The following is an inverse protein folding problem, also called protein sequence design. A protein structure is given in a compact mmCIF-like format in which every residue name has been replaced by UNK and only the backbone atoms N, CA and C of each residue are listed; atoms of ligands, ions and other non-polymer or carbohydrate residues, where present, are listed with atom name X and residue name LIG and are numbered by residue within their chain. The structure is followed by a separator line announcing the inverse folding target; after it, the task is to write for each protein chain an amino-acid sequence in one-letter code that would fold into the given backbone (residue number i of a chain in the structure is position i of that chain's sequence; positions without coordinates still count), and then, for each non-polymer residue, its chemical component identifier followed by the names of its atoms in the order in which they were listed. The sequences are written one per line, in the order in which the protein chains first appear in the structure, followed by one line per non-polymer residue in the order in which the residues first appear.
data_IF_384770255155
#
_entry.id   IF_384770255155
#
_cell.length_a   1.000
_cell.length_b   1.000
_cell.length_c   1.000
_cell.angle_alpha   90.00
_cell.angle_beta   90.00
_cell.angle_gamma   90.00
#
_symmetry.space_group_name_H-M   'P 1'
#
loop_
_entity.id
_entity.type
_entity.pdbx_description
1 polymer ?
#
# COMPACT_ATOMS: atom_id res chain seq x y z
N UNK A 1 1.51 5.96 -16.81
CA UNK A 1 1.04 6.46 -16.04
C UNK A 1 2.08 7.16 -15.14
N UNK A 2 1.62 8.74 -15.71
CA UNK A 2 2.45 9.69 -14.73
C UNK A 2 2.36 9.96 -13.69
N UNK A 3 2.37 11.46 -12.98
CA UNK A 3 1.94 11.17 -11.31
C UNK A 3 0.05 11.78 -11.57
N UNK A 4 0.13 12.21 -12.78
CA UNK A 4 -1.28 12.88 -12.75
C UNK A 4 -2.13 11.94 -13.08
N UNK A 5 -1.77 10.92 -14.30
CA UNK A 5 -2.71 9.80 -14.13
C UNK A 5 -2.89 8.97 -12.99
N UNK A 6 -1.72 8.80 -12.34
CA UNK A 6 -2.27 8.54 -10.71
C UNK A 6 -2.98 8.67 -9.37
N UNK A 7 -2.80 9.99 -9.52
CA UNK A 7 -3.73 11.15 -8.93
C UNK A 7 -5.07 10.76 -9.22
N UNK A 8 -5.81 10.71 -10.93
CA UNK A 8 -6.78 10.56 -11.08
C UNK A 8 -7.13 9.07 -10.49
N UNK A 9 -6.28 8.27 -10.53
CA UNK A 9 -6.65 6.52 -10.11
C UNK A 9 -7.24 6.18 -8.59
N UNK A 10 -6.11 7.25 -7.68
CA UNK A 10 -6.37 7.25 -6.30
C UNK A 10 -7.93 7.82 -5.68
N UNK A 11 -7.96 9.22 -6.47
CA UNK A 11 -9.08 10.26 -6.54
C UNK A 11 -10.66 9.84 -6.91
N UNK A 12 -10.41 8.40 -8.06
CA UNK A 12 -11.76 8.29 -8.66
C UNK A 12 -12.85 8.02 -8.37
N UNK A 13 -12.87 7.42 -6.77
CA UNK A 13 -14.20 7.85 -6.28
C UNK A 13 -14.57 8.55 -5.48
N UNK A 14 -13.95 9.80 -4.86
CA UNK A 14 -13.84 10.55 -3.54
C UNK A 14 -15.27 10.95 -3.40
N UNK A 15 -15.88 10.80 -4.33
CA UNK A 15 -17.72 11.51 -4.43
C UNK A 15 -18.55 10.18 -4.19
N UNK A 16 -18.03 8.93 -4.02
CA UNK A 16 -18.64 7.72 -3.88
C UNK A 16 -19.62 7.11 -4.98
N UNK A 17 -19.95 7.56 -6.21
CA UNK A 17 -20.39 7.47 -6.73
C UNK A 17 -20.13 6.25 -8.13
N UNK A 18 -18.99 5.40 -7.89
CA UNK A 18 -18.32 4.47 -8.45
C UNK A 18 -17.74 3.64 -7.43
N UNK A 19 -18.30 3.11 -6.77
CA UNK A 19 -17.80 2.43 -5.62
C UNK A 19 -17.04 0.80 -5.91
N UNK A 20 -17.58 0.62 -7.32
CA UNK A 20 -16.25 -0.27 -8.39
C UNK A 20 -14.99 0.14 -8.27
N UNK A 21 -14.79 1.55 -8.10
CA UNK A 21 -13.66 2.00 -8.37
C UNK A 21 -12.68 2.40 -7.22
N UNK A 22 -13.43 2.31 -5.88
CA UNK A 22 -12.81 2.29 -4.99
C UNK A 22 -11.22 2.35 -4.56
N UNK A 23 -10.63 3.34 -4.31
CA UNK A 23 -8.86 3.21 -4.15
C UNK A 23 -8.26 3.16 -3.12
N UNK A 24 -7.37 2.17 -2.27
CA UNK A 24 -6.51 2.23 -1.14
C UNK A 24 -5.08 2.53 -0.93
N UNK A 25 -4.23 3.67 -0.47
CA UNK A 25 -3.22 3.78 -1.15
C UNK A 25 -2.58 3.48 0.64
N UNK A 26 -1.67 2.48 0.19
CA UNK A 26 -1.00 1.50 1.41
C UNK A 26 0.47 1.87 1.27
N UNK A 27 0.98 2.59 2.44
CA UNK A 27 2.24 3.01 2.50
C UNK A 27 3.33 1.98 3.15
N UNK A 28 4.10 1.73 2.11
CA UNK A 28 4.98 0.64 2.18
C UNK A 28 7.07 1.00 2.69
N UNK A 29 6.40 1.10 3.83
CA UNK A 29 8.15 2.52 4.45
C UNK A 29 8.04 1.48 6.06
N UNK A 30 9.00 1.43 6.51
CA UNK A 30 9.98 0.47 8.04
C UNK A 30 10.97 1.13 8.22
N UNK A 31 10.86 1.24 9.78
CA UNK A 31 11.60 2.23 10.88
C UNK A 31 12.69 1.84 10.68
N UNK A 32 14.15 2.87 9.76
CA UNK A 32 15.19 2.43 10.10
C UNK A 32 16.17 2.10 10.92
N UNK A 33 15.84 2.36 12.44
CA UNK A 33 16.45 2.36 13.17
C UNK A 33 16.05 0.95 13.10
N UNK A 34 15.06 0.16 13.26
CA UNK A 34 14.76 -1.19 13.72
C UNK A 34 15.11 -2.29 12.66
N UNK A 35 15.83 -1.86 11.28
CA UNK A 35 16.52 -2.83 10.74
C UNK A 35 15.56 -3.75 9.91
N UNK A 36 16.32 -4.82 10.27
CA UNK A 36 15.54 -5.63 9.67
C UNK A 36 14.02 -6.22 10.10
N UNK A 37 13.93 -6.53 11.87
CA UNK A 37 12.93 -6.52 12.32
C UNK A 37 11.87 -5.82 12.22
N UNK A 38 12.09 -4.28 11.95
CA UNK A 38 11.38 -3.08 11.19
C UNK A 38 10.86 -3.66 10.21
N UNK A 39 11.24 -4.01 8.95
CA UNK A 39 11.26 -4.19 8.04
C UNK A 39 10.13 -5.46 8.01
N UNK A 40 10.06 -6.48 8.67
CA UNK A 40 9.72 -7.74 8.76
C UNK A 40 8.28 -7.54 9.63
N UNK A 41 8.11 -6.30 10.37
CA UNK A 41 6.95 -6.24 11.38
C UNK A 41 5.79 -5.16 10.05
N UNK A 42 6.89 -4.24 9.18
CA UNK A 42 6.34 -3.43 8.41
C UNK A 42 5.31 -4.55 7.35
N UNK A 43 5.88 -5.27 6.96
CA UNK A 43 5.51 -6.27 6.06
C UNK A 43 4.07 -7.30 6.54
N UNK A 44 4.20 -7.57 7.41
CA UNK A 44 2.82 -8.03 7.95
C UNK A 44 1.72 -6.78 8.36
N UNK A 45 2.34 -5.75 8.68
CA UNK A 45 1.00 -4.73 8.49
C UNK A 45 0.62 -4.02 7.47
N UNK A 46 1.60 -4.45 6.78
CA UNK A 46 1.30 -4.02 4.88
C UNK A 46 0.48 -4.91 4.83
N UNK A 47 0.28 -6.38 4.59
CA UNK A 47 -0.26 -7.17 4.59
C UNK A 47 -2.30 -6.99 5.03
N UNK A 48 -1.74 -6.68 6.44
CA UNK A 48 -2.92 -6.13 7.73
C UNK A 48 -3.54 -5.22 7.09
N UNK A 49 -3.05 -4.45 6.43
CA UNK A 49 -3.95 -3.29 5.61
C UNK A 49 -4.17 -3.42 4.56
N UNK A 50 -3.93 -3.99 3.60
CA UNK A 50 -4.34 -4.68 2.20
C UNK A 50 -5.66 -5.46 2.44
N UNK A 51 -5.74 -6.31 3.75
CA UNK A 51 -6.80 -7.13 3.96
C UNK A 51 -7.82 -6.26 5.05
N UNK A 52 -7.60 -5.40 5.56
CA UNK A 52 -8.59 -4.62 6.08
C UNK A 52 -9.42 -3.32 4.86
N UNK A 53 -8.28 -2.60 3.74
CA UNK A 53 -8.72 -2.00 2.92
C UNK A 53 -9.89 -2.36 2.04
N UNK A 54 -9.42 -4.34 1.58
CA UNK A 54 -10.47 -5.16 0.87
C UNK A 54 -11.75 -4.97 1.28
N UNK A 55 -11.64 -5.45 2.58
CA UNK A 55 -12.72 -5.67 3.72
C UNK A 55 -13.56 -4.38 3.75
N UNK A 56 -13.06 -2.79 3.53
CA UNK A 56 -13.47 -1.96 3.19
C UNK A 56 -13.90 -1.42 2.09
N UNK A 57 -13.95 -2.18 1.12
CA UNK A 57 -14.56 -2.35 -0.18
C UNK A 57 -13.77 -1.72 -1.21
N UNK A 58 -12.23 -1.68 -1.20
CA UNK A 58 -11.30 -0.75 -1.94
C UNK A 58 -11.30 -2.20 -3.27
N UNK A 59 -11.14 -1.59 -4.09
CA UNK A 59 -10.87 -2.78 -5.38
C UNK A 59 -9.49 -2.20 -6.29
N UNK A 60 -8.98 -1.22 -5.73
CA UNK A 60 -7.33 -0.74 -6.11
C UNK A 60 -6.70 -0.81 -5.24
N UNK A 61 -5.59 -1.10 -4.79
CA UNK A 61 -4.39 -1.43 -4.09
C UNK A 61 -3.57 -0.12 -4.73
N UNK A 62 -3.12 0.83 -4.45
CA UNK A 62 -1.80 1.71 -4.60
C UNK A 62 -0.78 1.33 -3.37
N UNK A 63 0.29 0.70 -3.92
CA UNK A 63 1.81 0.50 -2.66
C UNK A 63 2.57 1.13 -3.14
N UNK A 64 2.84 2.30 -1.57
CA UNK A 64 3.86 3.38 -2.24
C UNK A 64 4.75 3.70 -1.01
N UNK A 65 5.78 3.57 -1.47
CA UNK A 65 6.95 4.24 -0.62
C UNK A 65 7.31 5.67 -0.55
N UNK A 66 6.70 6.54 -1.46
CA UNK A 66 6.65 7.66 -1.86
C UNK A 66 7.39 8.69 -0.40
N UNK A 67 6.47 8.57 0.95
CA UNK A 67 6.70 9.29 2.02
C UNK A 67 7.62 8.81 2.95
N UNK A 68 8.68 8.62 2.16
CA UNK A 68 10.31 7.98 2.90
C UNK A 68 11.20 9.13 3.51
N UNK A 69 11.77 9.00 4.03
CA UNK A 69 12.60 9.92 4.68
C UNK A 69 13.88 9.20 5.38
N UNK A 70 14.60 10.33 7.12
CA UNK A 70 15.57 9.85 7.08
C UNK A 70 15.42 8.51 8.16
N UNK A 71 14.03 8.21 9.07
CA UNK A 71 13.35 8.21 10.00
C UNK A 71 12.49 6.72 9.19
N UNK A 72 11.89 6.57 7.80
CA UNK A 72 11.10 5.84 7.31
C UNK A 72 12.01 5.09 6.35
N UNK A 73 12.37 4.33 6.05
CA UNK A 73 13.14 3.71 4.34
C UNK A 73 11.98 2.95 3.45
N UNK A 74 12.29 2.87 2.60
CA UNK A 74 11.10 2.22 1.77
C UNK A 74 11.35 0.92 1.23
N UNK A 75 10.00 0.41 2.00
CA UNK A 75 10.34 -1.56 1.60
C UNK A 75 10.18 -1.75 0.01
N UNK A 76 11.68 -2.33 -0.74
CA UNK A 76 11.60 -2.77 -1.77
C UNK A 76 10.15 -3.32 -3.03
N UNK A 77 10.04 -2.54 -3.38
CA UNK A 77 8.76 -2.46 -4.18
C UNK A 77 8.41 -4.16 -4.48
N UNK A 78 9.32 -5.12 -5.34
CA UNK A 78 9.35 -6.47 -5.43
C UNK A 78 8.72 -7.18 -4.11
N UNK A 79 9.43 -6.87 -3.03
CA UNK A 79 9.20 -7.43 -1.51
C UNK A 79 7.56 -7.11 -1.26
N UNK A 80 7.35 -5.55 -1.44
CA UNK A 80 6.31 -5.34 -0.68
C UNK A 80 5.08 -6.17 -1.59
N UNK A 81 4.85 -5.90 -2.48
CA UNK A 81 4.11 -6.12 -3.76
C UNK A 81 3.97 -8.04 -3.57
N UNK A 82 5.19 -8.79 -3.72
CA UNK A 82 4.82 -10.16 -3.00
C UNK A 82 4.18 -10.50 -1.87
N UNK A 83 4.79 -9.84 -0.42
CA UNK A 83 4.45 -10.09 0.24
C UNK A 83 2.56 -9.81 0.33
N UNK A 84 2.64 -8.88 -0.34
CA UNK A 84 0.91 -8.75 -0.20
C UNK A 84 -0.19 -9.97 -1.13
N UNK A 85 0.89 -9.83 -2.52
CA UNK A 85 -0.24 -10.65 -3.78
C UNK A 85 -0.33 -12.59 -2.55
N UNK A 86 0.81 -12.60 -2.31
CA UNK A 86 0.99 -14.21 -1.98
C UNK A 86 -0.18 -14.42 -0.51
N UNK A 87 -0.11 -13.25 0.07
CA UNK A 87 -1.09 -13.37 1.44
C UNK A 87 -2.25 -12.84 1.19
N UNK A 88 -2.83 -11.86 -0.37
CA UNK A 88 -4.33 -12.32 -0.69
C UNK A 88 -4.46 -13.46 -1.37
N UNK A 89 -3.91 -14.04 -2.06
CA UNK A 89 -4.44 -15.43 -2.58
C UNK A 89 -4.01 -16.58 -1.68
N UNK A 90 -4.08 -16.90 -0.72
CA UNK A 90 -4.02 -17.69 0.15
C UNK A 90 -5.41 -17.91 0.40
#
# INVERSE_FOLDING_TARGET
LDNDELNKIVHINDDGEQPGLRTAVLRALYDVERGGDGLAEALEELQLRACDAIAKGARTLVISDRDSDHTKAPIPSLLAVSAVHHHLVR
#
